data_IF_505922829510
#
_entry.id   IF_505922829510
#
_cell.length_a   1.000
_cell.length_b   1.000
_cell.length_c   1.000
_cell.angle_alpha   90.00
_cell.angle_beta   90.00
_cell.angle_gamma   90.00
#
_symmetry.space_group_name_H-M   'P 1'
#
loop_
_entity.id
_entity.type
_entity.pdbx_description
1 polymer ?
#
# COMPACT_ATOMS: atom_id res chain seq x y z
N UNK A 1 10.19 7.53 -8.39
CA UNK A 1 10.27 7.78 -6.64
C UNK A 1 8.95 6.86 -5.97
N UNK A 2 9.17 6.25 -5.07
CA UNK A 2 8.33 5.07 -4.16
C UNK A 2 7.59 6.17 -2.91
N UNK A 3 5.92 6.33 -3.15
CA UNK A 3 5.79 7.72 -2.69
C UNK A 3 4.22 6.94 -2.14
N UNK A 4 4.35 7.29 -0.94
CA UNK A 4 3.23 7.17 0.17
C UNK A 4 2.69 8.94 0.18
N UNK A 5 1.90 9.27 -0.73
CA UNK A 5 1.65 11.19 -0.50
C UNK A 5 0.94 11.38 0.04
N UNK A 6 -0.67 10.94 0.49
CA UNK A 6 -1.66 10.98 1.65
C UNK A 6 -2.01 10.07 2.18
N UNK A 7 -1.88 10.34 3.44
CA UNK A 7 -2.56 9.78 4.75
C UNK A 7 -3.94 9.77 5.15
N UNK A 8 -5.14 9.27 5.27
CA UNK A 8 -6.11 9.72 6.18
C UNK A 8 -5.75 9.03 7.52
N UNK A 9 -6.31 9.97 8.62
CA UNK A 9 -5.90 9.89 9.84
C UNK A 9 -7.40 10.13 10.08
N UNK A 10 -8.50 9.14 10.23
CA UNK A 10 -9.86 9.21 10.79
C UNK A 10 -9.66 9.51 12.16
N UNK A 11 -10.11 10.25 13.40
CA UNK A 11 -9.89 10.51 14.45
C UNK A 11 -10.94 10.40 15.31
N UNK A 12 -11.31 9.94 16.53
CA UNK A 12 -12.25 9.76 17.06
C UNK A 12 -11.62 10.36 18.67
N UNK A 13 -12.04 11.74 18.91
CA UNK A 13 -11.56 12.59 19.82
C UNK A 13 -12.06 11.80 21.56
N UNK A 14 -13.14 11.06 21.24
CA UNK A 14 -13.45 10.71 22.52
C UNK A 14 -12.54 9.41 23.13
N UNK A 15 -11.18 9.02 22.36
CA UNK A 15 -10.67 7.94 22.72
C UNK A 15 -9.19 8.39 22.37
N UNK A 16 -8.55 7.40 23.41
CA UNK A 16 -6.83 8.07 23.38
C UNK A 16 -6.27 7.61 21.56
N UNK A 17 -5.76 8.48 21.00
CA UNK A 17 -5.44 8.83 19.77
C UNK A 17 -3.89 9.22 19.52
N UNK A 18 -3.48 9.41 20.94
CA UNK A 18 -1.94 9.26 21.26
C UNK A 18 -1.15 8.64 20.12
N UNK A 19 -1.02 7.26 20.19
CA UNK A 19 0.01 6.66 19.47
C UNK A 19 -0.47 6.50 18.09
N UNK A 20 -1.78 6.33 17.65
CA UNK A 20 -2.33 7.26 16.02
C UNK A 20 -1.84 7.87 15.49
N UNK A 21 -1.63 8.86 16.30
CA UNK A 21 -1.09 10.65 15.44
C UNK A 21 0.22 10.41 15.68
N UNK A 22 1.50 9.86 16.61
CA UNK A 22 2.56 9.41 16.89
C UNK A 22 3.25 8.96 15.37
N UNK A 23 2.34 7.95 15.43
CA UNK A 23 2.65 6.98 14.08
C UNK A 23 2.55 7.64 12.49
N UNK A 24 1.07 8.13 12.70
CA UNK A 24 0.94 9.13 11.57
C UNK A 24 2.07 10.04 11.53
N UNK A 25 2.46 10.75 12.05
CA UNK A 25 4.01 11.71 12.27
C UNK A 25 5.24 11.34 11.70
N UNK A 26 5.47 9.53 12.46
CA UNK A 26 6.56 9.27 12.27
C UNK A 26 6.56 8.86 10.50
N UNK A 27 5.89 8.02 10.16
CA UNK A 27 5.18 7.71 8.46
C UNK A 27 4.94 9.00 7.63
N UNK A 28 4.40 10.03 8.31
CA UNK A 28 4.45 11.31 6.87
C UNK A 28 5.85 11.63 7.26
N UNK A 29 6.31 11.86 8.13
CA UNK A 29 8.03 12.67 8.14
C UNK A 29 8.59 12.17 7.39
N UNK A 30 8.95 10.56 7.44
CA UNK A 30 9.63 9.78 6.66
C UNK A 30 9.42 9.50 4.70
N UNK A 31 7.98 10.37 4.50
CA UNK A 31 7.59 9.86 2.98
C UNK A 31 7.27 11.17 2.57
N UNK A 32 7.47 12.12 3.38
CA UNK A 32 7.09 13.36 3.45
C UNK A 32 5.75 14.06 2.83
N UNK A 33 4.80 13.19 3.53
CA UNK A 33 3.33 12.82 3.00
C UNK A 33 2.42 14.10 3.91
N UNK A 34 1.06 14.39 2.90
CA UNK A 34 0.18 15.15 3.66
C UNK A 34 -0.60 14.27 4.65
N UNK A 35 -1.13 14.19 5.51
CA UNK A 35 -2.11 13.84 6.24
C UNK A 35 -3.35 14.74 6.32
N UNK A 36 -4.24 13.58 6.03
CA UNK A 36 -5.94 14.49 5.92
C UNK A 36 -6.52 13.83 6.99
N UNK A 37 -7.71 14.71 8.13
CA UNK A 37 -7.74 14.43 9.49
C UNK A 37 -9.09 14.59 9.33
N UNK A 38 -9.93 13.39 9.67
CA UNK A 38 -11.24 13.15 9.62
C UNK A 38 -11.59 13.00 10.68
N UNK A 39 -12.90 13.80 11.18
CA UNK A 39 -14.17 13.04 12.40
C UNK A 39 -15.30 13.21 11.36
N UNK A 40 -15.98 11.76 11.63
CA UNK A 40 -17.07 11.63 11.33
C UNK A 40 -18.72 11.36 12.74
N UNK A 41 -19.31 12.19 12.38
CA UNK A 41 -20.32 12.62 12.99
C UNK A 41 -21.29 11.86 12.73
N UNK A 42 -22.14 10.58 13.67
CA UNK A 42 -22.86 9.82 13.21
C UNK A 42 -24.17 10.72 13.34
N UNK A 43 -25.16 11.00 12.37
CA UNK A 43 -26.43 11.75 12.72
C UNK A 43 -27.73 11.01 13.46
N UNK A 44 -27.52 10.88 14.04
CA UNK A 44 -28.14 9.60 14.89
C UNK A 44 -28.19 10.41 16.57
N UNK A 45 -26.79 10.82 16.95
CA UNK A 45 -26.28 11.30 17.71
C UNK A 45 -26.80 12.89 18.31
N UNK A 46 -27.22 13.78 17.39
CA UNK A 46 -27.07 15.17 17.78
C UNK A 46 -28.88 15.40 17.53
N UNK A 47 -29.34 16.21 18.77
CA UNK A 47 -30.36 17.33 18.38
C UNK A 47 -29.89 18.41 17.99
N UNK A 48 -30.84 18.98 17.15
CA UNK A 48 -30.70 20.40 16.40
C UNK A 48 -30.06 20.99 17.65
N UNK A 49 -30.44 21.39 18.57
CA UNK A 49 -30.13 22.18 19.83
C UNK A 49 -28.98 21.79 20.52
N UNK A 50 -27.93 21.28 20.18
CA UNK A 50 -26.86 20.46 20.85
C UNK A 50 -25.79 20.84 19.26
N UNK A 51 -26.78 20.64 18.35
CA UNK A 51 -25.50 20.35 17.24
C UNK A 51 -24.55 21.29 17.27
N UNK A 52 -24.59 22.49 16.93
CA UNK A 52 -23.74 23.46 17.21
C UNK A 52 -22.52 23.42 18.56
N UNK A 53 -22.94 23.13 19.26
CA UNK A 53 -22.01 22.98 20.62
C UNK A 53 -21.14 21.30 20.45
N UNK A 54 -21.63 20.60 20.14
CA UNK A 54 -20.85 19.28 19.59
C UNK A 54 -19.99 19.74 18.57
N UNK A 55 -19.78 20.35 17.05
CA UNK A 55 -19.54 20.75 16.36
C UNK A 55 -18.45 21.93 16.75
N UNK A 56 -18.55 22.81 17.51
CA UNK A 56 -17.53 23.26 18.21
C UNK A 56 -16.64 22.45 19.03
N UNK A 57 -16.82 21.83 19.88
CA UNK A 57 -16.30 21.27 20.24
C UNK A 57 -15.05 20.35 19.95
N UNK A 58 -15.96 19.18 18.90
CA UNK A 58 -14.83 18.93 17.90
C UNK A 58 -14.23 19.47 17.14
N UNK A 59 -14.31 20.66 16.32
CA UNK A 59 -13.53 21.50 16.15
C UNK A 59 -12.29 22.24 16.62
N UNK A 60 -12.51 22.33 18.36
CA UNK A 60 -11.19 22.98 18.87
C UNK A 60 -10.47 21.51 19.06
N UNK A 61 -10.74 20.07 19.29
CA UNK A 61 -10.27 19.20 19.44
C UNK A 61 -9.17 18.95 17.98
N UNK A 62 -9.78 18.99 16.89
CA UNK A 62 -9.29 18.88 15.57
C UNK A 62 -8.11 19.97 15.11
N UNK A 63 -8.32 21.45 15.66
CA UNK A 63 -7.88 22.16 15.65
C UNK A 63 -6.04 21.99 16.35
N UNK A 64 -6.37 21.61 17.62
CA UNK A 64 -5.39 21.11 18.50
C UNK A 64 -4.50 19.95 17.87
N UNK A 65 -4.94 19.18 17.13
CA UNK A 65 -4.58 18.16 16.44
C UNK A 65 -3.62 18.77 15.26
N UNK A 66 -4.26 19.71 14.31
CA UNK A 66 -3.75 20.70 13.48
C UNK A 66 -2.16 21.10 13.45
N UNK A 67 -2.56 21.79 15.21
CA UNK A 67 -1.64 22.57 15.52
C UNK A 67 -0.52 21.69 16.07
N UNK A 68 -0.33 20.32 16.91
CA UNK A 68 1.01 19.39 16.74
C UNK A 68 0.91 18.83 15.87
N UNK A 69 0.78 18.90 14.64
CA UNK A 69 1.18 18.54 13.09
C UNK A 69 2.02 19.25 12.53
N UNK A 70 1.74 20.83 12.69
CA UNK A 70 2.10 21.63 12.25
C UNK A 70 3.28 21.71 12.74
N UNK A 71 3.54 21.93 14.11
CA UNK A 71 4.61 22.22 14.91
C UNK A 71 5.87 21.33 14.98
N UNK A 72 5.50 19.50 14.40
CA UNK A 72 6.07 18.27 14.03
C UNK A 72 6.25 18.89 12.44
N UNK A 73 6.32 19.96 11.86
CA UNK A 73 6.42 20.10 10.06
C UNK A 73 5.92 19.13 9.14
N UNK A 74 4.49 19.04 9.41
CA UNK A 74 3.86 17.99 8.67
C UNK A 74 3.08 18.64 7.78
N UNK A 75 2.63 18.27 6.47
CA UNK A 75 2.08 18.69 5.76
C UNK A 75 0.15 18.20 6.01
N UNK A 76 -0.20 19.39 5.62
CA UNK A 76 -1.62 18.88 6.86
C UNK A 76 -3.05 19.51 5.84
N UNK A 77 -3.75 19.00 5.40
CA UNK A 77 -5.07 19.55 4.79
C UNK A 77 -6.31 19.82 5.89
N UNK A 78 -6.93 20.40 5.25
CA UNK A 78 -7.75 21.55 6.51
C UNK A 78 -8.57 20.08 7.68
N UNK A 79 -8.87 19.71 8.85
CA UNK A 79 -9.22 19.46 9.12
C UNK A 79 -10.88 19.25 8.57
N UNK A 80 -11.35 18.18 8.54
CA UNK A 80 -13.23 17.85 8.36
C UNK A 80 -13.92 17.28 9.19
N UNK A 81 -15.00 17.78 9.19
CA UNK A 81 -16.08 16.94 10.27
C UNK A 81 -17.01 16.56 8.81
N UNK A 82 -17.36 15.04 8.80
CA UNK A 82 -18.35 14.61 7.96
C UNK A 82 -19.29 14.48 8.60
N UNK A 83 -20.38 14.33 8.47
CA UNK A 83 -21.89 13.28 8.64
C UNK A 83 -22.18 12.47 8.20
N UNK A 84 -22.70 11.44 8.98
CA UNK A 84 -23.12 9.93 8.54
C UNK A 84 -22.51 8.51 9.23
N UNK A 85 -22.35 7.56 8.28
CA UNK A 85 -22.35 6.06 8.51
C UNK A 85 -20.70 6.57 9.00
N UNK A 86 -19.86 6.28 9.94
CA UNK A 86 -18.55 6.48 10.30
C UNK A 86 -17.30 5.51 9.02
N UNK A 87 -17.88 4.04 8.55
CA UNK A 87 -16.86 3.24 8.05
C UNK A 87 -17.52 3.75 6.47
N UNK A 88 -18.44 4.17 6.02
CA UNK A 88 -19.03 4.70 4.53
C UNK A 88 -18.08 6.14 4.12
N UNK A 89 -18.20 6.61 5.00
CA UNK A 89 -17.63 8.37 4.92
C UNK A 89 -15.66 8.11 5.16
N UNK A 90 -15.44 7.06 6.11
CA UNK A 90 -14.31 7.14 5.73
C UNK A 90 -13.66 6.63 4.22
N UNK A 91 -14.39 5.22 3.85
CA UNK A 91 -14.18 4.46 2.16
C UNK A 91 -14.51 6.13 1.61
N UNK A 92 -15.28 6.55 1.41
CA UNK A 92 -16.23 7.78 0.51
C UNK A 92 -14.67 8.90 0.45
N UNK A 93 -13.97 9.36 1.72
CA UNK A 93 -13.11 10.03 1.84
C UNK A 93 -11.74 9.62 1.58
N UNK A 94 -11.57 8.20 1.39
CA UNK A 94 -10.43 7.61 1.01
C UNK A 94 -10.44 7.90 -0.55
N UNK A 95 -11.40 7.42 -0.79
CA UNK A 95 -11.14 7.52 -2.76
C UNK A 95 -11.49 8.69 -3.41
N UNK A 96 -12.31 9.61 -2.64
CA UNK A 96 -12.41 11.45 -2.92
C UNK A 96 -10.70 11.83 -3.12
N UNK A 97 -10.03 11.29 -1.96
CA UNK A 97 -8.93 12.31 -1.60
C UNK A 97 -7.58 11.61 -2.64
N UNK A 98 -8.13 10.44 -2.54
CA UNK A 98 -7.17 9.01 -3.91
C UNK A 98 -5.85 9.23 -2.60
N UNK A 99 -6.45 8.26 -1.16
CA UNK A 99 -5.41 8.66 -0.19
C UNK A 99 -4.50 7.26 -0.79
N UNK A 100 -3.03 7.18 0.16
CA UNK A 100 -2.34 5.80 -0.17
C UNK A 100 -2.44 4.81 1.15
N UNK A 101 -2.70 5.30 2.08
CA UNK A 101 -2.99 4.44 3.11
C UNK A 101 -4.18 5.13 4.30
N UNK A 102 -4.97 4.45 4.83
CA UNK A 102 -6.11 4.69 5.78
C UNK A 102 -5.09 4.48 7.14
N UNK A 103 -5.18 5.40 8.35
CA UNK A 103 -4.39 5.29 9.77
C UNK A 103 -5.25 5.51 10.95
N UNK A 104 -6.01 4.65 11.14
CA UNK A 104 -6.89 4.35 12.25
C UNK A 104 -6.42 3.87 13.58
N UNK A 105 -6.47 4.23 14.39
CA UNK A 105 -6.19 3.34 16.11
C UNK A 105 -7.29 2.23 16.24
N UNK A 106 -6.64 1.12 16.82
CA UNK A 106 -7.35 0.04 17.37
C UNK A 106 -8.45 0.25 17.45
N UNK A 107 -9.15 1.37 18.55
CA UNK A 107 -10.38 1.05 19.35
C UNK A 107 -10.04 0.84 21.06
N UNK A 108 -11.13 1.03 21.65
CA UNK A 108 -11.05 0.55 23.18
C UNK A 108 -10.49 -1.17 23.62
N UNK A 109 -9.77 -0.47 25.01
CA UNK A 109 -9.42 -1.97 25.45
C UNK A 109 -10.16 -2.08 26.43
N UNK A 110 -11.28 -3.14 26.43
CA UNK A 110 -11.90 -3.31 27.25
C UNK A 110 -11.31 -3.99 28.72
N UNK A 111 -11.59 -3.20 29.75
CA UNK A 111 -10.71 -3.58 31.57
C UNK A 111 -10.10 -4.89 31.83
N UNK A 112 -11.31 -5.56 31.18
CA UNK A 112 -11.13 -7.13 31.43
C UNK A 112 -10.41 -7.90 30.01
N UNK A 113 -9.02 -7.67 30.21
CA UNK A 113 -8.03 -8.64 29.79
C UNK A 113 -7.78 -8.52 27.81
N UNK A 114 -9.17 -8.82 27.10
CA UNK A 114 -8.90 -9.45 26.12
C UNK A 114 -9.25 -8.45 24.92
N UNK A 115 -8.28 -8.00 24.58
CA UNK A 115 -8.36 -7.01 23.25
C UNK A 115 -9.60 -7.27 22.50
N UNK A 116 -10.19 -6.22 22.16
CA UNK A 116 -11.09 -6.21 21.08
C UNK A 116 -10.63 -5.26 19.79
N UNK A 117 -10.61 -5.78 18.08
CA UNK A 117 -10.54 -4.42 17.21
C UNK A 117 -12.22 -3.38 17.74
N UNK A 118 -11.65 -2.39 17.59
CA UNK A 118 -13.15 -1.83 17.26
C UNK A 118 -14.09 -2.07 15.62
N UNK A 119 -15.29 -1.95 16.08
CA UNK A 119 -15.69 -2.20 14.76
C UNK A 119 -15.32 -1.75 13.73
N UNK A 120 -15.08 -0.12 13.77
CA UNK A 120 -14.66 0.46 12.69
C UNK A 120 -13.18 0.17 11.63
N UNK A 121 -12.42 -0.39 12.77
CA UNK A 121 -10.95 -1.04 12.03
C UNK A 121 -11.36 -2.31 11.77
N UNK A 122 -11.98 -3.10 11.68
CA UNK A 122 -12.67 -4.11 11.51
C UNK A 122 -13.32 -4.10 9.91
N UNK A 123 -14.46 -2.97 10.12
CA UNK A 123 -15.34 -3.36 8.99
C UNK A 123 -14.22 -2.56 7.91
N UNK A 124 -13.35 -1.64 8.02
CA UNK A 124 -12.57 -0.87 6.91
C UNK A 124 -11.52 -2.00 6.30
N UNK A 125 -10.77 -2.88 7.54
CA UNK A 125 -10.01 -4.11 6.68
C UNK A 125 -10.80 -5.02 6.17
N UNK A 126 -11.93 -5.47 5.92
CA UNK A 126 -12.80 -6.10 5.28
C UNK A 126 -13.40 -5.35 4.13
N UNK A 127 -13.75 -4.01 3.69
CA UNK A 127 -13.94 -3.05 3.02
C UNK A 127 -13.69 -2.21 2.33
N UNK A 128 -12.19 -1.66 2.93
CA UNK A 128 -11.55 -0.78 1.95
C UNK A 128 -10.48 -1.95 1.17
N UNK A 129 -10.47 -1.03 -0.23
CA UNK A 129 -9.69 -1.36 -1.21
C UNK A 129 -8.01 -0.78 -1.05
N UNK A 130 -8.12 0.24 0.01
CA UNK A 130 -7.10 1.14 -0.09
C UNK A 130 -6.37 0.42 1.17
N UNK A 131 -4.87 0.31 1.64
CA UNK A 131 -4.47 -0.58 2.58
C UNK A 131 -4.83 -0.11 4.07
N UNK A 132 -5.23 -0.38 5.03
CA UNK A 132 -5.32 0.03 6.35
C UNK A 132 -4.46 -0.56 7.18
N UNK A 133 -3.75 0.58 7.73
CA UNK A 133 -2.82 0.40 9.18
C UNK A 133 -3.96 0.55 10.45
N UNK A 134 -3.46 -0.47 11.32
CA UNK A 134 -4.55 -0.35 12.68
C UNK A 134 -3.08 -0.11 13.19
N UNK A 135 -2.77 1.06 14.21
CA UNK A 135 -2.71 1.61 15.24
C UNK A 135 -2.63 0.96 16.64
N UNK A 136 -2.04 0.02 17.17
CA UNK A 136 -2.08 -0.66 18.50
C UNK A 136 -2.50 0.15 19.46
N UNK A 137 -3.34 0.38 20.18
CA UNK A 137 -3.73 1.53 21.68
C UNK A 137 -2.39 1.24 22.61
N UNK A 138 -1.70 1.96 23.35
CA UNK A 138 -1.07 2.53 24.37
C UNK A 138 0.38 1.42 24.60
N UNK A 139 0.50 1.32 22.99
CA UNK A 139 2.15 0.49 22.95
C UNK A 139 2.49 1.46 21.39
N UNK A 140 3.66 1.72 21.74
CA UNK A 140 4.13 2.85 20.77
C UNK A 140 4.51 1.86 19.32
N UNK A 141 4.73 2.28 18.11
CA UNK A 141 4.83 1.28 17.36
C UNK A 141 6.40 2.00 16.49
N UNK A 142 7.34 0.82 16.74
CA UNK A 142 8.64 1.48 16.71
C UNK A 142 9.16 1.21 15.91
N UNK A 143 8.30 0.69 15.10
CA UNK A 143 9.09 0.33 13.23
C UNK A 143 10.43 -0.43 13.31
N UNK A 144 10.70 -0.98 14.28
CA UNK A 144 12.07 -1.69 14.61
C UNK A 144 12.26 -3.16 13.85
N UNK A 145 11.19 -3.35 14.00
CA UNK A 145 10.61 -5.57 13.72
C UNK A 145 9.10 -5.42 13.17
N UNK A 146 9.36 -5.91 11.84
CA UNK A 146 8.27 -6.02 10.99
C UNK A 146 8.54 -7.87 10.79
N UNK A 147 7.28 -8.22 10.80
CA UNK A 147 6.93 -9.51 10.11
C UNK A 147 6.09 -9.69 9.48
N UNK A 148 6.35 -10.31 8.62
CA UNK A 148 5.62 -10.41 7.60
C UNK A 148 5.51 -12.05 6.73
N UNK A 149 4.51 -12.38 7.39
CA UNK A 149 3.93 -14.03 6.59
C UNK A 149 3.27 -13.62 5.48
N UNK A 150 3.67 -14.98 4.89
CA UNK A 150 3.53 -15.23 3.48
C UNK A 150 2.79 -16.89 2.95
N UNK A 151 1.58 -16.51 1.77
CA UNK A 151 1.36 -17.34 1.72
C UNK A 151 1.50 -17.89 0.11
N UNK A 152 2.06 -17.23 -0.20
CA UNK A 152 2.26 -16.87 -1.82
C UNK A 152 1.38 -16.73 -2.65
N UNK A 153 0.21 -15.64 -2.14
CA UNK A 153 -1.05 -15.42 -2.75
C UNK A 153 -0.56 -13.84 -3.47
N UNK A 154 -1.82 -13.37 -4.26
CA UNK A 154 -1.20 -12.29 -4.38
C UNK A 154 -1.49 -10.79 -3.32
N UNK A 155 -2.13 -11.30 -2.81
CA UNK A 155 -2.01 -10.21 -1.23
C UNK A 155 -1.09 -10.42 -0.38
N UNK A 156 -0.31 -11.36 -0.36
CA UNK A 156 0.61 -11.97 0.19
C UNK A 156 2.19 -11.06 -0.53
N UNK A 157 1.89 -11.25 -1.95
CA UNK A 157 3.15 -10.88 -2.16
C UNK A 157 3.25 -8.90 -2.61
N UNK A 158 1.44 -8.48 -2.24
CA UNK A 158 1.42 -7.04 -1.90
C UNK A 158 2.09 -6.70 -0.23
N UNK A 159 1.76 -7.54 0.27
CA UNK A 159 2.50 -7.30 1.84
C UNK A 159 3.72 -7.07 1.82
N UNK A 160 4.18 -8.05 1.32
CA UNK A 160 5.54 -8.49 1.29
C UNK A 160 6.56 -7.49 0.71
N UNK A 161 5.71 -7.05 -0.94
CA UNK A 161 6.17 -5.22 -1.35
C UNK A 161 5.98 -4.70 -0.56
N UNK A 162 5.28 -4.21 0.51
CA UNK A 162 5.13 -3.20 1.29
C UNK A 162 6.05 -2.98 2.55
N UNK A 163 6.20 -4.46 2.59
CA UNK A 163 6.98 -4.83 4.51
C UNK A 163 8.61 -4.52 4.01
N UNK A 164 9.30 -4.80 2.49
CA UNK A 164 10.70 -4.26 2.40
C UNK A 164 10.63 -2.97 2.25
N UNK A 165 9.97 -2.45 1.45
CA UNK A 165 10.37 -0.89 1.35
C UNK A 165 10.12 -0.24 2.85
N UNK A 166 9.12 -0.66 3.83
CA UNK A 166 9.13 -0.47 5.31
C UNK A 166 10.37 -0.39 5.83
N UNK A 167 11.10 -1.41 5.69
CA UNK A 167 12.26 -2.33 5.54
C UNK A 167 13.12 -1.49 5.77
N UNK A 168 13.39 -1.18 4.39
CA UNK A 168 14.67 -0.36 3.65
C UNK A 168 14.27 1.45 4.28
N UNK A 169 13.26 2.37 4.41
CA UNK A 169 12.70 2.86 5.14
C UNK A 169 13.22 3.65 6.47
N UNK A 170 12.84 2.51 7.05
CA UNK A 170 13.09 2.84 8.94
C UNK A 170 14.20 1.78 8.73
N UNK A 171 14.83 1.41 8.39
CA UNK A 171 16.19 0.43 8.84
C UNK A 171 15.46 -0.91 9.74
N UNK A 172 14.49 -1.63 9.43
CA UNK A 172 13.81 -2.19 9.95
C UNK A 172 14.12 -3.58 10.02
N UNK A 173 14.12 -4.80 11.18
CA UNK A 173 14.60 -6.01 10.52
C UNK A 173 13.01 -6.75 10.48
N UNK A 174 13.35 -7.51 9.20
CA UNK A 174 12.33 -8.08 8.70
C UNK A 174 12.35 -9.89 8.75
N UNK A 175 11.35 -10.05 9.43
CA UNK A 175 11.10 -11.86 9.15
C UNK A 175 10.00 -11.58 8.51
N UNK A 176 10.27 -12.93 7.43
CA UNK A 176 9.63 -13.32 6.35
C UNK A 176 9.21 -14.59 6.73
N UNK A 177 8.06 -15.19 7.06
CA UNK A 177 7.30 -16.52 7.33
C UNK A 177 6.15 -16.68 6.72
N UNK A 178 6.74 -17.93 6.58
CA UNK A 178 5.84 -19.18 5.34
C UNK A 178 5.59 -20.42 6.89
N UNK A 179 4.42 -20.68 6.67
CA UNK A 179 4.15 -22.04 7.59
C UNK A 179 3.27 -23.09 6.77
N UNK A 180 3.63 -24.27 6.95
CA UNK A 180 2.99 -25.57 6.55
C UNK A 180 2.29 -26.34 7.28
N UNK A 181 1.21 -26.57 7.15
CA UNK A 181 0.43 -27.59 8.13
C UNK A 181 1.54 -28.84 7.70
N UNK A 182 1.94 -29.60 9.25
CA UNK A 182 2.28 -31.21 9.28
C UNK A 182 1.47 -32.30 8.69
N UNK A 183 1.44 -32.96 8.19
CA UNK A 183 0.84 -34.60 8.29
C UNK A 183 0.79 -34.85 9.19
N UNK A 184 -0.17 -35.41 10.15
CA UNK A 184 -0.31 -35.85 11.60
C UNK A 184 -1.35 -36.99 11.60
N UNK A 185 -1.36 -38.58 11.10
CA UNK A 185 -1.79 -39.40 11.51
C UNK A 185 -2.11 -39.92 12.70
N UNK A 186 -3.11 -40.45 13.12
CA UNK A 186 -3.47 -41.33 14.43
C UNK A 186 -3.66 -42.86 13.92
N UNK A 187 -3.78 -43.53 12.76
CA UNK A 187 -4.36 -44.61 12.42
C UNK A 187 -3.05 -45.59 11.94
N UNK A 188 -3.63 -46.27 13.21
CA UNK A 188 -2.45 -47.53 12.69
C UNK A 188 -2.55 -48.04 11.45
N UNK A 189 -3.77 -48.10 10.74
CA UNK A 189 -3.51 -48.78 9.53
C UNK A 189 -3.22 -47.69 8.34
N UNK A 190 -2.80 -46.84 8.29
CA UNK A 190 -2.16 -45.87 7.68
C UNK A 190 -0.50 -46.88 7.93
N UNK A 191 0.48 -47.44 6.89
CA UNK A 191 1.84 -47.21 6.81
C UNK A 191 2.56 -46.31 6.17
N UNK A 192 2.23 -44.86 7.06
CA UNK A 192 3.05 -43.89 6.05
C UNK A 192 4.03 -43.56 7.50
N UNK A 193 5.01 -43.09 7.06
CA UNK A 193 6.41 -42.52 7.41
C UNK A 193 5.95 -41.11 7.80
N UNK A 194 5.13 -40.50 8.59
CA UNK A 194 4.91 -39.36 8.86
C UNK A 194 6.35 -38.08 8.93
N UNK A 195 7.53 -39.12 9.28
CA UNK A 195 8.86 -37.95 8.94
C UNK A 195 9.11 -37.83 7.72
N UNK A 196 8.91 -38.81 6.69
CA UNK A 196 9.23 -38.54 5.71
C UNK A 196 8.20 -37.24 4.48
N UNK A 197 6.61 -37.75 5.05
CA UNK A 197 5.83 -36.80 4.54
C UNK A 197 6.22 -35.67 4.98
N UNK A 198 6.45 -35.25 6.27
CA UNK A 198 6.60 -34.31 6.90
C UNK A 198 7.94 -33.40 6.31
N UNK A 199 9.28 -34.25 5.62
CA UNK A 199 10.41 -33.56 5.23
C UNK A 199 9.91 -33.03 3.37
N UNK A 200 9.32 -34.02 2.87
CA UNK A 200 8.71 -33.72 1.83
C UNK A 200 8.05 -32.46 1.89
N UNK A 201 6.74 -31.71 2.47
CA UNK A 201 6.23 -30.78 2.89
C UNK A 201 7.05 -29.65 2.70
N UNK A 202 7.68 -29.95 4.08
CA UNK A 202 9.01 -28.84 4.13
C UNK A 202 9.53 -28.65 2.96
N UNK A 203 10.20 -29.15 2.28
CA UNK A 203 10.71 -29.09 1.28
C UNK A 203 10.10 -28.54 -0.23
N UNK A 204 8.88 -28.65 -0.01
CA UNK A 204 7.68 -28.00 -1.06
C UNK A 204 7.73 -26.69 -0.44
N UNK A 205 7.43 -26.45 0.42
CA UNK A 205 7.45 -24.74 1.05
C UNK A 205 8.67 -24.15 0.89
N UNK A 206 9.66 -25.16 1.15
CA UNK A 206 10.96 -24.28 0.50
C UNK A 206 11.19 -23.77 -0.93
N UNK A 207 10.81 -24.92 -1.95
CA UNK A 207 11.14 -24.69 -2.82
C UNK A 207 10.16 -23.34 -3.79
N UNK A 208 8.80 -23.92 -3.01
CA UNK A 208 8.04 -22.27 -3.40
C UNK A 208 8.08 -20.68 -2.68
N UNK A 209 8.84 -20.79 -1.65
CA UNK A 209 9.14 -19.54 -0.95
C UNK A 209 10.40 -19.13 -1.55
N UNK A 210 11.85 -20.29 -1.98
CA UNK A 210 12.67 -19.72 -2.72
C UNK A 210 12.54 -19.21 -4.79
N UNK A 211 11.07 -19.54 -4.74
CA UNK A 211 10.71 -19.35 -5.84
C UNK A 211 9.94 -17.90 -5.92
N UNK A 212 9.17 -17.88 -5.11
CA UNK A 212 8.54 -16.18 -4.49
C UNK A 212 9.44 -15.08 -4.06
N UNK A 213 10.28 -15.96 -3.43
CA UNK A 213 11.53 -14.73 -3.06
C UNK A 213 12.18 -14.33 -4.59
N UNK A 214 12.44 -14.63 -5.55
CA UNK A 214 13.22 -14.43 -6.79
C UNK A 214 12.60 -13.23 -7.39
N UNK A 215 11.45 -12.85 -7.01
CA UNK A 215 10.57 -11.53 -7.64
C UNK A 215 10.84 -10.29 -6.44
N UNK A 216 11.42 -10.61 -5.37
CA UNK A 216 12.01 -9.28 -5.02
C UNK A 216 13.48 -8.97 -4.41
N UNK A 217 13.71 -7.47 -4.34
CA UNK A 217 15.20 -7.10 -4.33
C UNK A 217 15.31 -7.07 -2.72
N UNK A 218 15.73 -7.84 -1.78
CA UNK A 218 16.17 -8.09 0.00
C UNK A 218 17.36 -7.51 -0.47
N UNK A 219 18.38 -6.76 -1.03
CA UNK A 219 19.64 -6.43 -1.28
C UNK A 219 19.46 -4.86 0.05
N UNK A 220 19.91 -4.94 0.75
CA UNK A 220 20.45 -3.93 1.35
C UNK A 220 19.42 -3.99 2.90
N UNK A 221 18.62 -4.93 3.19
CA UNK A 221 18.11 -5.20 4.33
C UNK A 221 18.26 -6.28 5.46
N UNK A 222 18.19 -5.85 6.25
CA UNK A 222 18.25 -7.29 7.45
C UNK A 222 17.32 -7.92 7.63
N UNK A 223 17.45 -9.27 7.12
CA UNK A 223 16.22 -9.97 6.94
C UNK A 223 16.09 -11.73 7.20
N UNK A 224 15.28 -12.06 7.31
CA UNK A 224 15.07 -13.61 8.09
C UNK A 224 14.36 -14.33 7.19
N UNK A 225 14.54 -15.47 6.76
CA UNK A 225 13.59 -16.03 5.99
C UNK A 225 13.04 -17.62 7.07
N UNK A 226 12.06 -17.17 7.50
CA UNK A 226 11.66 -18.30 8.66
C UNK A 226 10.17 -19.34 8.28
N UNK A 227 10.64 -20.77 8.27
CA UNK A 227 9.76 -21.55 7.59
C UNK A 227 9.42 -22.50 8.95
N UNK A 228 8.17 -22.42 9.22
CA UNK A 228 7.68 -23.26 11.04
C UNK A 228 6.72 -24.12 10.44
N UNK A 229 6.69 -25.50 10.80
CA UNK A 229 5.51 -26.45 11.06
C UNK A 229 4.41 -25.75 12.19
N UNK A 230 3.03 -26.32 11.97
CA UNK A 230 1.69 -25.77 12.23
C UNK A 230 0.82 -25.39 11.93
N UNK A 231 -0.09 -23.80 12.75
CA UNK A 231 -1.37 -23.60 12.48
C UNK A 231 -0.85 -22.12 12.23
N UNK A 232 -0.96 -21.34 11.12
CA UNK A 232 -0.43 -20.60 10.61
C UNK A 232 -0.89 -19.00 11.75
N UNK A 233 -2.40 -18.79 11.68
CA UNK A 233 -2.47 -17.66 12.60
C UNK A 233 -1.41 -18.18 14.04
N UNK A 234 -1.61 -19.38 15.33
CA UNK A 234 -0.67 -19.51 16.30
C UNK A 234 0.47 -19.30 15.77
N UNK A 235 0.93 -20.00 14.80
CA UNK A 235 2.72 -19.70 14.59
C UNK A 235 2.82 -17.93 14.65
N UNK A 236 2.18 -17.19 13.54
CA UNK A 236 2.21 -15.94 13.67
C UNK A 236 2.24 -15.32 14.91
N UNK A 237 0.85 -15.48 15.61
CA UNK A 237 0.64 -14.51 16.97
C UNK A 237 2.24 -15.19 18.19
N UNK A 238 2.93 -16.95 17.90
CA UNK A 238 4.14 -16.88 18.66
C UNK A 238 5.11 -15.97 18.62
N UNK A 239 5.50 -16.30 16.93
CA UNK A 239 6.60 -15.41 16.32
C UNK A 239 6.79 -14.09 16.75
N UNK A 240 5.65 -13.23 16.73
CA UNK A 240 5.05 -11.94 17.03
C UNK A 240 5.86 -11.65 18.87
N UNK A 241 5.04 -12.25 19.68
CA UNK A 241 5.52 -12.42 21.05
C UNK A 241 7.20 -12.83 21.39
N UNK A 242 7.74 -14.01 20.71
CA UNK A 242 8.70 -14.44 20.92
C UNK A 242 9.83 -13.83 20.40
N UNK A 243 9.52 -12.80 18.99
CA UNK A 243 11.00 -11.94 19.10
C UNK A 243 10.55 -10.28 18.66
N UNK A 244 9.65 -9.85 19.47
CA UNK A 244 9.52 -8.53 20.06
C UNK A 244 9.01 -7.99 18.71
N UNK A 245 7.93 -8.46 17.48
CA UNK A 245 7.73 -7.62 16.28
C UNK A 245 6.52 -6.92 16.55
N UNK A 246 6.90 -5.59 16.06
CA UNK A 246 6.34 -4.26 16.50
C UNK A 246 5.20 -3.81 15.37
N UNK A 247 5.64 -4.85 14.17
CA UNK A 247 4.68 -4.42 13.21
C UNK A 247 4.00 -5.37 12.66
N UNK A 248 2.88 -6.06 11.98
CA UNK A 248 2.84 -6.84 11.11
C UNK A 248 2.49 -6.35 10.14
N UNK A 249 3.10 -7.15 9.03
CA UNK A 249 2.34 -6.63 7.25
C UNK A 249 1.66 -8.15 6.97
N UNK A 250 0.38 -8.15 6.55
CA UNK A 250 -0.03 -9.03 6.26
C UNK A 250 -1.16 -8.74 5.12
N UNK A 251 -1.39 -9.92 4.17
CA UNK A 251 -2.39 -9.81 3.38
C UNK A 251 -3.59 -10.08 3.88
N UNK A 252 -5.01 -9.09 3.51
CA UNK A 252 -6.21 -9.49 4.22
C UNK A 252 -6.83 -11.25 3.33
N UNK A 253 -6.45 -11.39 2.12
CA UNK A 253 -7.03 -12.80 1.57
C UNK A 253 -6.09 -13.34 1.22
N UNK A 254 -6.04 -14.77 1.69
CA UNK A 254 -4.99 -15.71 1.06
C UNK A 254 -5.85 -16.84 0.08
N UNK A 255 -4.76 -17.88 -0.30
CA UNK A 255 -4.82 -18.88 -1.48
C UNK A 255 -6.46 -19.19 -1.57
N UNK A 256 -7.28 -19.38 -0.88
CA UNK A 256 -8.34 -20.06 -0.57
C UNK A 256 -10.04 -18.88 -1.73
N UNK A 257 -9.39 -17.54 -1.29
CA UNK A 257 -10.44 -16.51 -1.46
C UNK A 257 -10.89 -16.11 -2.47
N UNK A 258 -11.30 -17.27 -3.30
CA UNK A 258 -12.32 -16.72 -4.20
C UNK A 258 -13.61 -15.34 -4.29
N UNK A 259 -13.70 -15.07 -3.13
CA UNK A 259 -15.33 -13.93 -2.85
C UNK A 259 -14.16 -12.33 -2.76
N UNK A 260 -13.96 -11.28 -3.38
CA UNK A 260 -12.94 -10.17 -3.31
C UNK A 260 -13.95 -9.31 -1.70
N UNK A 261 -14.73 -9.71 -1.19
CA UNK A 261 -15.30 -9.45 -0.02
C UNK A 261 -14.98 -10.12 1.44
N UNK A 262 -14.99 -11.50 1.69
CA UNK A 262 -13.99 -12.45 2.71
C UNK A 262 -12.78 -12.18 3.25
N UNK A 263 -12.55 -11.61 3.86
CA UNK A 263 -11.29 -11.77 4.71
C UNK A 263 -11.30 -13.08 5.39
N UNK A 264 -9.60 -13.42 5.12
CA UNK A 264 -9.33 -14.94 4.86
C UNK A 264 -9.38 -15.20 6.56
N UNK A 265 -9.18 -16.51 6.63
CA UNK A 265 -9.53 -16.87 8.51
C UNK A 265 -8.60 -16.80 9.51
N UNK A 266 -7.07 -16.90 8.39
CA UNK A 266 -6.04 -16.44 9.51
C UNK A 266 -6.00 -14.80 9.48
N UNK A 267 -6.20 -14.23 8.79
CA UNK A 267 -6.01 -12.98 9.27
C UNK A 267 -6.95 -12.59 10.37
N UNK A 268 -8.35 -12.95 9.87
CA UNK A 268 -9.52 -12.61 10.70
C UNK A 268 -9.05 -12.94 12.76
N UNK A 269 -8.18 -14.27 12.64
CA UNK A 269 -7.78 -14.87 14.04
C UNK A 269 -6.65 -14.22 14.47
N UNK A 270 -5.61 -13.78 13.70
CA UNK A 270 -4.79 -12.78 14.05
C UNK A 270 -4.99 -11.24 14.33
N UNK A 271 -6.03 -10.55 13.53
CA UNK A 271 -6.17 -9.20 13.66
C UNK A 271 -7.28 -9.24 15.17
N UNK A 272 -8.02 -10.30 15.39
CA UNK A 272 -9.05 -10.25 16.86
C UNK A 272 -7.94 -10.38 18.31
N UNK A 273 -6.72 -11.22 18.22
CA UNK A 273 -5.74 -10.57 18.92
C UNK A 273 -5.15 -9.40 19.35
N UNK A 274 -4.08 -9.14 17.93
CA UNK A 274 -3.73 -7.86 17.60
C UNK A 274 -2.91 -7.32 18.31
N UNK A 275 -1.59 -8.01 18.51
CA UNK A 275 -0.58 -8.74 19.30
C UNK A 275 0.49 -7.10 18.97
N UNK A 276 -0.06 -6.96 18.22
CA UNK A 276 1.02 -5.42 17.53
C UNK A 276 -0.06 -4.60 16.72
N UNK A 277 0.85 -3.99 15.92
CA UNK A 277 0.21 -2.79 15.28
C UNK A 277 0.47 -3.61 14.11
N UNK A 278 -1.01 -3.18 12.37
CA UNK A 278 -0.63 -4.33 11.77
C UNK A 278 -1.18 -3.08 10.52
N UNK A 279 -0.43 -3.87 9.31
CA UNK A 279 -1.22 -3.28 8.05
C UNK A 279 -1.66 -4.38 7.67
N UNK A 280 -3.14 -3.85 6.73
CA UNK A 280 -3.26 -5.77 5.60
C UNK A 280 -3.22 -4.66 4.06
N UNK A 281 -3.50 -5.22 3.28
CA UNK A 281 -2.94 -4.68 1.87
C UNK A 281 -4.01 -5.89 1.13
N UNK A 282 -5.12 -4.85 0.49
CA UNK A 282 -6.45 -6.36 -0.06
C UNK A 282 -5.89 -5.97 -1.57
N UNK A 283 -6.49 -4.67 -2.33
CA UNK A 283 -6.31 -4.78 -3.78
C UNK A 283 -4.75 -3.84 -4.08
N UNK A 284 -5.07 -2.58 -3.14
CA UNK A 284 -3.99 -2.32 -3.69
C UNK A 284 -2.73 -1.93 -2.72
N UNK A 285 -1.25 -1.61 -3.32
CA UNK A 285 -0.32 -1.22 -2.62
C UNK A 285 -0.07 -0.24 -1.51
N UNK A 286 0.57 -0.06 -0.48
CA UNK A 286 0.57 1.27 0.81
C UNK A 286 1.54 2.54 -0.19
N UNK A 287 2.22 1.71 -1.08
CA UNK A 287 3.39 2.37 -1.66
C UNK A 287 3.05 2.55 -2.99
N UNK A 288 2.69 3.38 -4.08
CA UNK A 288 2.80 3.04 -4.93
C UNK A 288 4.12 4.11 -5.60
N UNK A 289 4.58 3.12 -6.92
CA UNK A 289 5.61 4.05 -7.77
C UNK A 289 4.91 4.35 -8.99
N UNK A 290 5.69 6.00 -9.22
CA UNK A 290 5.18 6.71 -9.63
C UNK A 290 5.03 6.18 -11.27
N UNK A 291 6.38 5.37 -11.71
CA UNK A 291 6.08 5.32 -12.86
C UNK A 291 5.29 4.42 -13.70
N UNK A 292 4.28 3.49 -12.28
CA UNK A 292 3.70 2.93 -13.26
C UNK A 292 2.35 3.11 -13.21
N UNK A 293 1.70 4.20 -12.39
CA UNK A 293 0.63 5.38 -12.82
C UNK A 293 0.83 6.04 -14.15
N UNK A 294 2.22 6.63 -14.13
CA UNK A 294 2.11 7.36 -15.02
C UNK A 294 2.40 6.64 -16.15
N UNK A 295 3.17 5.13 -16.42
CA UNK A 295 2.87 4.32 -17.42
C UNK A 295 1.58 4.14 -18.06
N UNK A 296 0.45 3.68 -16.95
CA UNK A 296 -0.89 3.45 -17.24
C UNK A 296 -1.84 4.71 -17.79
N UNK A 297 -1.19 5.52 -17.60
CA UNK A 297 -2.34 6.78 -17.66
C UNK A 297 -1.56 7.03 -19.24
N UNK A 298 -0.19 6.95 -19.71
CA UNK A 298 0.30 7.21 -20.62
C UNK A 298 -0.46 6.31 -22.09
N UNK A 299 -0.24 4.71 -21.50
CA UNK A 299 -1.18 3.75 -22.27
C UNK A 299 -2.58 3.94 -22.60
N UNK A 300 -3.51 4.07 -21.87
CA UNK A 300 -4.64 4.56 -22.16
C UNK A 300 -5.03 6.21 -22.85
N UNK A 301 -4.25 7.14 -22.63
CA UNK A 301 -4.70 8.51 -23.34
C UNK A 301 -4.10 7.73 -24.73
N UNK A 302 -2.91 7.39 -24.60
CA UNK A 302 -1.98 6.90 -26.27
C UNK A 302 -2.74 5.81 -26.81
N UNK A 303 -3.48 4.75 -26.08
CA UNK A 303 -4.87 3.71 -27.22
C UNK A 303 -5.89 4.50 -27.42
N UNK A 304 -6.51 5.31 -26.69
CA UNK A 304 -7.64 6.37 -26.95
C UNK A 304 -7.27 6.96 -27.91
N UNK A 305 -5.64 8.05 -27.58
CA UNK A 305 -6.02 8.60 -29.49
C UNK A 305 -5.63 7.62 -30.73
N UNK A 306 -5.09 6.34 -30.80
CA UNK A 306 -4.66 5.46 -31.46
C UNK A 306 -6.15 4.96 -32.43
N UNK A 307 -7.40 5.44 -31.22
CA UNK A 307 -8.97 4.50 -31.53
C UNK A 307 -9.25 5.71 -32.41
N UNK A 308 -8.96 6.90 -32.10
CA UNK A 308 -9.64 8.34 -32.37
C UNK A 308 -8.74 8.23 -34.38
N UNK A 309 -7.48 8.24 -34.34
CA UNK A 309 -7.10 8.13 -35.45
C UNK A 309 -7.23 7.32 -36.28
N UNK A 310 -8.03 5.69 -36.45
CA UNK A 310 -8.68 4.88 -36.35
C UNK A 310 -10.09 5.59 -37.38
N UNK A 311 -10.88 6.13 -36.53
CA UNK A 311 -12.20 6.82 -36.75
C UNK A 311 -11.92 8.46 -37.25
N UNK A 312 -11.07 8.89 -37.99
CA UNK A 312 -10.55 9.78 -38.44
C UNK A 312 -10.98 10.93 -37.88
N UNK A 313 -10.59 11.15 -36.30
CA UNK A 313 -10.68 11.95 -35.53
C UNK A 313 -9.54 12.63 -34.85
N UNK A 314 -9.15 13.15 -35.77
CA UNK A 314 -7.28 13.67 -35.87
C UNK A 314 -7.41 14.67 -34.39
N UNK A 315 -8.33 15.79 -34.53
CA UNK A 315 -8.06 16.64 -33.44
C UNK A 315 -8.09 16.45 -32.17
N UNK A 316 -9.56 15.53 -31.89
CA UNK A 316 -9.50 15.02 -30.60
C UNK A 316 -8.03 13.83 -30.18
N UNK A 317 -7.41 13.61 -30.83
CA UNK A 317 -6.56 12.60 -31.37
C UNK A 317 -4.89 13.22 -30.85
N UNK A 318 -5.10 14.67 -31.22
CA UNK A 318 -4.12 15.45 -31.09
C UNK A 318 -3.97 15.97 -29.19
N UNK A 319 -5.40 16.31 -29.10
CA UNK A 319 -5.17 16.69 -27.22
C UNK A 319 -4.96 15.21 -26.72
N UNK A 320 -5.30 14.24 -27.24
CA UNK A 320 -5.04 13.14 -26.55
C UNK A 320 -3.57 12.18 -26.66
N UNK A 321 -2.83 12.89 -27.22
CA UNK A 321 -1.23 12.40 -27.75
C UNK A 321 -0.28 13.65 -26.70
N UNK A 322 -1.25 14.77 -26.44
CA UNK A 322 -0.42 16.02 -26.16
C UNK A 322 -1.01 15.81 -24.55
N UNK A 323 -1.95 14.86 -23.77
CA UNK A 323 -1.32 14.56 -22.81
C UNK A 323 -0.42 13.56 -22.19
N UNK A 324 -0.23 12.67 -22.97
CA UNK A 324 0.47 11.37 -22.96
C UNK A 324 1.90 12.62 -22.66
N UNK A 325 2.21 13.49 -23.47
CA UNK A 325 3.20 14.56 -23.23
C UNK A 325 3.43 15.38 -22.16
N UNK A 326 2.34 15.56 -21.64
CA UNK A 326 2.24 15.81 -20.38
C UNK A 326 2.60 15.23 -18.79
N UNK A 327 2.50 14.55 -19.24
CA UNK A 327 2.60 13.36 -18.25
C UNK A 327 4.01 13.21 -18.24
N UNK A 328 4.55 12.70 -19.89
CA UNK A 328 6.40 12.12 -19.86
C UNK A 328 6.55 12.90 -21.07
N UNK A 329 7.48 13.52 -21.15
CA UNK A 329 7.49 14.98 -22.33
C UNK A 329 9.04 14.25 -22.75
N UNK A 330 9.10 12.62 -22.64
CA UNK A 330 10.15 12.07 -22.96
C UNK A 330 9.19 10.74 -24.18
N UNK A 331 8.15 10.74 -23.75
CA UNK A 331 7.46 9.86 -24.71
C UNK A 331 7.09 10.18 -26.25
N UNK A 332 8.20 9.65 -26.35
CA UNK A 332 8.68 9.60 -28.33
C UNK A 332 7.61 9.02 -29.39
N UNK A 333 7.03 7.89 -29.15
CA UNK A 333 5.80 7.46 -29.47
C UNK A 333 4.82 8.53 -30.02
N UNK A 334 4.63 8.91 -28.80
CA UNK A 334 3.25 10.46 -28.78
C UNK A 334 3.54 11.84 -29.72
N UNK A 335 5.20 12.27 -29.78
CA UNK A 335 5.50 12.94 -30.60
C UNK A 335 5.21 12.32 -32.07
N UNK A 336 5.53 11.35 -32.74
CA UNK A 336 5.54 10.56 -33.97
C UNK A 336 4.14 10.90 -34.30
N UNK A 337 3.32 10.15 -33.33
CA UNK A 337 1.65 10.16 -33.46
C UNK A 337 1.31 11.70 -33.70
N UNK A 338 1.29 12.75 -32.65
CA UNK A 338 1.29 14.11 -33.13
C UNK A 338 1.68 14.61 -34.39
N UNK A 339 2.97 14.11 -34.76
CA UNK A 339 3.69 14.59 -36.35
C UNK A 339 2.68 14.07 -37.29
N UNK A 340 2.36 12.83 -37.02
CA UNK A 340 1.24 12.18 -38.08
C UNK A 340 -0.06 12.63 -38.17
N UNK A 341 -0.77 12.85 -36.98
CA UNK A 341 -2.33 13.79 -37.20
C UNK A 341 -1.68 15.13 -37.28
N UNK A 342 -1.10 15.97 -36.69
CA UNK A 342 -0.96 17.38 -37.66
C UNK A 342 -0.88 17.18 -38.95
N UNK A 343 -0.15 16.85 -39.64
CA UNK A 343 0.38 16.40 -41.16
C UNK A 343 -1.62 16.07 -42.00
N UNK A 344 -2.44 14.76 -41.79
CA UNK A 344 -3.76 14.84 -41.41
C UNK A 344 -4.40 15.99 -41.93
N UNK A 345 -4.47 16.89 -40.34
CA UNK A 345 -5.17 17.63 -40.66
C UNK A 345 -3.93 19.54 -41.12
N UNK A 346 -3.55 19.09 -41.68
CA UNK A 346 -3.09 20.10 -42.93
C UNK A 346 -1.73 21.06 -41.94
N UNK A 347 -1.55 21.03 -40.91
CA UNK A 347 -0.76 21.68 -40.46
C UNK A 347 0.60 21.01 -40.20
N UNK A 348 1.49 21.45 -41.42
CA UNK A 348 2.78 20.32 -42.23
C UNK A 348 3.92 20.92 -41.07
N UNK A 349 4.03 22.70 -40.97
CA UNK A 349 5.01 23.21 -39.82
C UNK A 349 5.40 22.77 -38.60
N UNK A 350 3.89 22.23 -37.55
CA UNK A 350 3.72 21.87 -36.58
C UNK A 350 4.14 20.30 -36.65
N UNK A 351 3.64 19.46 -37.93
CA UNK A 351 4.05 18.36 -37.68
C UNK A 351 5.57 17.94 -37.89
N UNK A 352 6.53 18.99 -38.59
CA UNK A 352 8.01 18.70 -38.54
C UNK A 352 8.67 19.30 -37.38
N UNK A 353 7.78 20.43 -36.68
CA UNK A 353 8.27 20.69 -35.39
C UNK A 353 8.34 19.32 -34.67
N UNK A 354 7.10 18.65 -34.13
CA UNK A 354 6.98 17.22 -33.50
C UNK A 354 8.23 15.86 -33.96
N UNK A 355 7.85 16.13 -34.93
CA UNK A 355 8.93 14.50 -35.29
C UNK A 355 10.39 15.22 -35.71
N UNK A 356 10.93 16.88 -35.53
CA UNK A 356 12.18 16.90 -35.17
C UNK A 356 12.85 16.86 -33.54
N UNK A 357 11.84 17.22 -32.81
CA UNK A 357 11.72 16.91 -31.56
C UNK A 357 11.60 15.25 -31.13
N UNK A 358 11.19 14.60 -32.05
CA UNK A 358 11.10 13.26 -31.38
C UNK A 358 12.75 12.58 -31.53
N UNK A 359 12.74 12.71 -33.50
CA UNK A 359 14.40 12.60 -33.44
C UNK A 359 15.62 13.14 -32.38
N UNK A 360 15.49 14.16 -31.92
CA UNK A 360 16.52 14.97 -30.97
C UNK A 360 16.75 14.05 -30.04
N UNK A 361 15.32 13.74 -28.88
CA UNK A 361 15.24 12.78 -27.95
C UNK A 361 15.71 11.75 -28.56
N UNK A 362 15.33 11.04 -29.64
CA UNK A 362 16.03 9.79 -29.58
C UNK A 362 17.30 9.51 -30.19
N UNK A 363 18.21 10.30 -30.54
CA UNK A 363 19.87 10.71 -30.41
C UNK A 363 20.19 11.05 -29.49
N UNK A 364 19.85 11.64 -28.46
CA UNK A 364 20.00 12.09 -27.04
C UNK A 364 20.19 10.38 -26.25
N UNK A 365 19.04 9.57 -26.26
CA UNK A 365 18.96 8.38 -25.35
C UNK A 365 20.13 7.23 -26.32
N UNK A 366 20.28 7.70 -27.18
CA UNK A 366 21.23 6.58 -27.92
C UNK A 366 22.71 6.77 -27.41
N UNK A 367 23.12 8.44 -27.33
CA UNK A 367 24.51 8.72 -27.25
C UNK A 367 24.75 8.52 -25.34
N UNK A 368 23.72 8.51 -24.84
CA UNK A 368 23.53 8.63 -23.13
C UNK A 368 23.85 6.50 -22.73
N UNK A 369 23.14 5.87 -23.60
CA UNK A 369 23.17 4.68 -23.58
C UNK A 369 24.38 4.26 -23.99
N UNK A 370 25.27 4.60 -25.17
CA UNK A 370 26.32 4.30 -25.91
C UNK A 370 26.99 4.93 -24.54
N UNK A 371 27.13 6.07 -23.77
CA UNK A 371 28.33 6.29 -22.67
C UNK A 371 27.92 5.36 -21.44
N UNK A 372 26.82 4.61 -21.47
CA UNK A 372 27.21 4.21 -20.14
C UNK A 372 27.71 2.48 -20.27
N UNK A 373 27.50 2.01 -21.68
CA UNK A 373 28.03 0.88 -22.49
C UNK A 373 29.85 1.33 -21.96
N UNK A 374 30.37 2.28 -22.21
CA UNK A 374 31.51 2.67 -22.36
C UNK A 374 32.04 2.77 -20.95
N UNK A 375 31.47 3.56 -20.44
CA UNK A 375 31.66 3.25 -18.74
C UNK A 375 31.23 2.10 -17.99
N UNK A 376 30.72 1.07 -18.23
CA UNK A 376 30.57 -0.30 -18.19
C UNK A 376 31.93 -1.04 -18.38
N UNK A 377 32.39 -0.72 -19.76
CA UNK A 377 33.44 -1.52 -20.15
C UNK A 377 34.72 -1.31 -19.28
N UNK A 378 34.94 0.26 -18.89
CA UNK A 378 35.85 0.69 -18.44
C UNK A 378 36.16 0.84 -16.79
N UNK A 379 35.01 0.40 -16.36
CA UNK A 379 34.68 -0.05 -14.81
C UNK A 379 35.36 -1.90 -14.48
N UNK A 380 35.16 -2.95 -15.62
CA UNK A 380 35.63 -4.05 -15.26
C UNK A 380 37.69 -4.49 -15.55
N UNK A 381 38.54 -3.31 -16.11
CA UNK A 381 39.43 -3.50 -16.07
C UNK A 381 40.42 -2.55 -15.21
N UNK A 382 40.27 -2.47 -13.87
CA UNK A 382 40.40 -2.00 -12.63
C UNK A 382 40.22 -2.87 -11.39
#
# INVERSE_FOLDING_TARGET
>A
MKLLEKILVPIDVNIDFKEQLNTAIKIARSYNSEIIVMYVLSEEIVHNDIKEIVINAISENLNKVKEILKKEGILIKEPSIVFGNPVDKILQSAINENVNLILIGSGIIDKNEKFRLGINADKLIRLSDKPVWVVKSNEETKLTNILCPVDFSDPSRRALKNAIILSKKFKAALRILGVYKPFVTTSLRLKVDTKEENAYRLGLIEKEMKQFLKEFDLHGINHVIDIQAGVAHENILHTIKEYGHDLLVMGTNGRSGLNRIVMGSVTEKVTREMPCSFVTTKTQDIIQLRFDNEIKEIEIHFKNANDLVENGFYEEAINQYSICLQINDMHIPSFYKLAESYRHIGKNEIAEYYENRAKALLARLWDKKIEFEIRKHYRSDN
#
